data_IF_630156159260
#
_entry.id   IF_630156159260
#
_cell.length_a   1.000
_cell.length_b   1.000
_cell.length_c   1.000
_cell.angle_alpha   90.00
_cell.angle_beta   90.00
_cell.angle_gamma   90.00
#
_symmetry.space_group_name_H-M   'P 1'
#
loop_
_entity.id
_entity.type
_entity.pdbx_description
1 polymer ?
#
# COMPACT_ATOMS: atom_id res chain seq x y z
N UNK A 1 41.82 -50.44 -19.10
CA UNK A 1 43.05 -49.83 -19.36
C UNK A 1 42.91 -48.36 -18.53
N UNK A 2 43.71 -48.11 -18.05
CA UNK A 2 44.31 -48.46 -16.04
C UNK A 2 43.06 -47.81 -14.97
N UNK A 3 42.77 -47.94 -14.32
CA UNK A 3 44.08 -49.47 -13.12
C UNK A 3 43.18 -48.95 -11.57
N UNK A 4 42.59 -49.99 -11.26
CA UNK A 4 41.77 -50.39 -9.74
C UNK A 4 43.16 -50.06 -8.66
N UNK A 5 42.49 -49.82 -7.35
CA UNK A 5 43.63 -49.67 -6.45
C UNK A 5 42.83 -49.08 -5.18
N UNK A 6 42.76 -49.31 -3.64
CA UNK A 6 42.58 -50.46 -3.17
C UNK A 6 42.17 -49.99 -1.98
N UNK A 7 41.67 -50.82 -0.86
CA UNK A 7 40.90 -50.75 0.62
C UNK A 7 41.81 -49.75 1.62
N UNK A 8 41.16 -49.47 2.24
CA UNK A 8 41.18 -49.64 4.45
C UNK A 8 41.96 -48.47 4.88
N UNK A 9 41.47 -47.82 5.94
CA UNK A 9 41.39 -47.06 7.11
C UNK A 9 42.52 -46.78 8.14
N UNK A 10 42.52 -45.98 8.35
CA UNK A 10 43.94 -45.26 9.76
C UNK A 10 42.87 -43.78 10.55
N UNK A 11 42.55 -44.35 11.47
CA UNK A 11 42.47 -43.42 12.64
C UNK A 11 43.42 -42.38 12.73
N UNK A 12 43.36 -40.95 13.01
CA UNK A 12 43.82 -40.60 14.21
C UNK A 12 43.45 -38.99 14.56
N UNK A 13 43.01 -38.76 15.77
CA UNK A 13 43.41 -37.50 16.64
C UNK A 13 41.99 -36.05 16.49
N UNK A 14 40.83 -36.43 17.67
CA UNK A 14 39.85 -35.10 18.09
C UNK A 14 41.17 -34.85 19.48
N UNK A 15 40.54 -33.81 19.73
CA UNK A 15 41.31 -33.32 21.06
C UNK A 15 40.03 -33.64 22.12
N UNK A 16 40.62 -34.63 23.22
CA UNK A 16 39.77 -34.25 24.48
C UNK A 16 39.74 -33.25 25.17
N UNK A 17 38.73 -32.53 25.31
CA UNK A 17 38.49 -31.93 26.94
C UNK A 17 37.80 -32.32 27.75
N UNK A 18 39.57 -32.75 29.02
CA UNK A 18 38.74 -33.44 30.39
C UNK A 18 38.00 -32.51 30.90
N UNK A 19 36.85 -32.48 31.19
CA UNK A 19 36.17 -32.17 32.26
C UNK A 19 35.99 -32.82 34.07
N UNK A 20 36.66 -32.31 34.63
CA UNK A 20 36.74 -32.39 36.05
C UNK A 20 35.44 -32.73 36.57
N UNK A 21 35.07 -33.20 37.68
CA UNK A 21 34.22 -33.46 38.24
C UNK A 21 33.57 -32.28 39.81
N UNK A 22 32.75 -31.67 39.80
CA UNK A 22 32.53 -30.54 40.92
C UNK A 22 30.94 -31.00 41.15
N UNK A 23 31.00 -31.39 42.67
CA UNK A 23 29.08 -31.97 42.50
C UNK A 23 28.62 -30.73 43.16
N UNK A 24 27.22 -30.38 42.26
CA UNK A 24 26.19 -29.54 43.43
C UNK A 24 24.78 -29.93 42.39
N UNK A 25 23.75 -29.81 43.40
CA UNK A 25 22.60 -30.37 43.46
C UNK A 25 21.53 -30.12 42.39
N UNK A 26 20.63 -30.70 41.76
CA UNK A 26 20.15 -31.08 40.71
C UNK A 26 18.51 -30.26 40.99
N UNK A 27 18.67 -29.08 41.93
CA UNK A 27 17.10 -28.73 42.48
C UNK A 27 17.59 -27.20 42.22
N UNK A 28 18.28 -26.73 41.40
CA UNK A 28 18.33 -24.81 41.15
C UNK A 28 17.93 -24.76 39.91
N UNK A 29 17.68 -26.09 39.00
CA UNK A 29 17.42 -25.27 37.30
C UNK A 29 16.21 -25.37 36.80
N UNK A 30 14.93 -25.47 38.24
CA UNK A 30 13.88 -25.02 37.79
C UNK A 30 12.94 -24.10 37.85
N UNK A 31 14.26 -23.08 38.33
CA UNK A 31 13.51 -22.18 38.68
C UNK A 31 13.60 -20.81 37.48
N UNK A 32 14.34 -21.07 36.14
CA UNK A 32 14.63 -19.62 35.43
C UNK A 32 13.97 -20.11 34.35
N UNK A 33 12.86 -21.32 33.93
CA UNK A 33 12.04 -21.70 33.07
C UNK A 33 11.06 -20.62 33.01
N UNK A 34 10.15 -20.42 34.52
CA UNK A 34 8.68 -19.59 34.58
C UNK A 34 8.96 -18.08 34.63
N UNK A 35 10.10 -17.59 34.59
CA UNK A 35 10.28 -15.90 34.07
C UNK A 35 10.03 -15.94 32.77
N UNK A 36 10.26 -16.46 31.57
CA UNK A 36 9.93 -16.12 30.22
C UNK A 36 8.55 -16.41 30.05
N UNK A 37 7.66 -16.93 30.13
CA UNK A 37 6.64 -16.98 29.74
C UNK A 37 5.13 -16.02 30.12
N UNK A 38 6.03 -15.04 30.79
CA UNK A 38 5.30 -13.62 31.42
C UNK A 38 5.95 -12.44 30.24
N UNK A 39 6.60 -12.80 29.81
CA UNK A 39 7.29 -11.34 28.63
C UNK A 39 6.45 -11.54 27.79
N UNK A 40 5.43 -12.47 27.01
CA UNK A 40 4.99 -12.68 26.31
C UNK A 40 3.60 -12.00 25.91
N UNK A 41 3.15 -11.08 27.06
CA UNK A 41 1.95 -10.16 27.16
C UNK A 41 2.04 -8.93 26.52
N UNK A 42 2.85 -8.66 25.50
CA UNK A 42 2.78 -7.50 24.44
C UNK A 42 2.82 -7.81 22.92
N UNK A 43 2.04 -9.03 22.54
CA UNK A 43 1.91 -9.17 21.51
C UNK A 43 0.84 -7.91 21.11
N UNK A 44 0.89 -6.88 20.14
CA UNK A 44 0.58 -5.76 19.50
C UNK A 44 -0.56 -6.61 18.58
N UNK A 45 -1.70 -6.74 18.84
CA UNK A 45 -2.82 -7.34 18.02
C UNK A 45 -2.56 -6.69 16.62
N UNK A 46 -2.00 -7.87 15.70
CA UNK A 46 -2.05 -7.63 14.64
C UNK A 46 -3.03 -6.97 14.18
N UNK A 47 -3.46 -5.84 13.47
CA UNK A 47 -4.11 -5.41 12.83
C UNK A 47 -4.53 -6.05 11.32
N UNK A 48 -5.31 -5.53 10.90
CA UNK A 48 -5.28 -6.28 9.36
C UNK A 48 -5.40 -5.77 7.63
N UNK A 49 -4.00 -5.67 7.97
CA UNK A 49 -3.21 -5.90 6.64
C UNK A 49 -3.37 -6.99 6.46
N UNK A 50 -4.26 -7.98 5.43
CA UNK A 50 -3.37 -9.07 4.98
C UNK A 50 -1.91 -9.24 4.31
N UNK A 51 -1.59 -8.97 5.36
CA UNK A 51 0.01 -9.06 5.58
C UNK A 51 0.87 -10.70 4.70
N UNK A 52 -0.16 -11.06 4.64
CA UNK A 52 -0.13 -12.84 3.59
C UNK A 52 0.10 -12.88 2.81
N UNK A 53 1.25 -13.12 2.19
CA UNK A 53 1.39 -12.46 0.21
C UNK A 53 0.25 -13.87 -0.50
N UNK A 54 -0.25 -14.52 0.61
CA UNK A 54 -0.99 -15.61 -0.08
C UNK A 54 -2.84 -15.23 0.21
N UNK A 55 -3.62 -15.39 -1.06
CA UNK A 55 -4.92 -15.16 -0.94
C UNK A 55 -5.49 -15.36 -0.01
N UNK A 56 -6.18 -14.61 1.24
CA UNK A 56 -7.48 -15.27 2.15
C UNK A 56 -8.21 -15.93 1.10
N UNK A 57 -8.93 -17.03 1.07
CA UNK A 57 -10.20 -17.40 1.04
C UNK A 57 -10.93 -17.22 1.60
N UNK A 58 -12.37 -16.31 1.24
CA UNK A 58 -13.38 -16.46 1.82
C UNK A 58 -14.77 -16.38 1.03
N UNK A 59 -15.69 -16.32 1.69
CA UNK A 59 -16.89 -16.05 0.72
C UNK A 59 -17.24 -15.42 -0.27
N UNK A 60 -16.09 -13.98 0.12
CA UNK A 60 -16.23 -13.27 -0.27
C UNK A 60 -15.20 -12.83 -1.91
N UNK A 61 -14.14 -13.59 -1.60
CA UNK A 61 -12.95 -13.79 -2.02
C UNK A 61 -12.36 -15.36 -2.39
N UNK A 62 -13.30 -15.61 -3.72
CA UNK A 62 -13.08 -17.31 -3.97
C UNK A 62 -12.81 -16.88 -5.52
N UNK A 63 -11.35 -17.82 -6.11
CA UNK A 63 -11.63 -17.83 -7.44
C UNK A 63 -12.99 -18.36 -8.34
N UNK A 64 -13.58 -19.32 -7.57
CA UNK A 64 -14.36 -19.56 -8.48
C UNK A 64 -16.10 -18.51 -8.62
N UNK A 65 -15.77 -17.53 -8.11
CA UNK A 65 -16.88 -16.50 -8.03
C UNK A 65 -16.58 -15.56 -10.02
N UNK A 66 -17.98 -15.47 -10.37
CA UNK A 66 -17.70 -15.16 -11.76
C UNK A 66 -17.22 -13.53 -11.44
N UNK A 67 -16.87 -13.13 -11.91
CA UNK A 67 -16.05 -11.31 -12.26
C UNK A 67 -15.65 -11.66 -13.96
N UNK A 68 -16.85 -10.12 -14.14
CA UNK A 68 -16.61 -9.53 -15.54
C UNK A 68 -16.12 -8.06 -15.62
N UNK A 69 -15.58 -7.44 -16.42
CA UNK A 69 -15.81 -6.14 -16.50
C UNK A 69 -17.05 -5.88 -16.70
N UNK A 70 -17.83 -4.43 -16.70
CA UNK A 70 -19.28 -3.93 -16.76
C UNK A 70 -19.06 -3.73 -18.36
N UNK A 71 -19.88 -3.45 -19.10
CA UNK A 71 -19.93 -2.77 -20.30
C UNK A 71 -19.08 -1.49 -20.80
N UNK A 72 -19.53 -0.67 -19.81
CA UNK A 72 -18.63 0.66 -19.82
C UNK A 72 -17.27 0.41 -19.41
N UNK A 73 -16.60 -0.43 -18.73
CA UNK A 73 -15.63 -0.42 -18.41
C UNK A 73 -14.88 -1.72 -19.95
N UNK A 74 -15.03 -2.04 -20.05
CA UNK A 74 -14.80 -2.88 -21.53
C UNK A 74 -14.02 -2.06 -22.67
N UNK A 75 -14.74 -1.27 -23.05
CA UNK A 75 -14.68 0.04 -23.61
C UNK A 75 -13.25 0.57 -23.27
N UNK A 76 -12.81 0.47 -21.86
CA UNK A 76 -12.20 1.56 -21.25
C UNK A 76 -11.01 0.11 -21.15
N UNK A 77 -11.29 -1.13 -21.32
CA UNK A 77 -10.15 -2.23 -21.51
C UNK A 77 -9.58 -2.40 -22.65
N UNK A 78 -10.78 -2.25 -23.74
CA UNK A 78 -9.77 -1.63 -25.17
C UNK A 78 -8.92 -0.69 -25.26
N UNK A 79 -9.18 0.49 -25.33
CA UNK A 79 -8.78 1.58 -24.61
C UNK A 79 -7.21 1.33 -24.35
N UNK A 80 -7.44 0.79 -23.17
CA UNK A 80 -6.09 0.29 -22.36
C UNK A 80 -4.93 -0.76 -23.17
N UNK A 81 -5.68 -1.22 -23.83
CA UNK A 81 -4.88 -2.37 -24.65
C UNK A 81 -4.43 -1.97 -25.46
N UNK A 82 -5.19 -0.96 -26.56
CA UNK A 82 -4.69 -0.16 -27.81
C UNK A 82 -3.01 0.44 -27.52
N UNK A 83 -2.96 1.35 -26.15
CA UNK A 83 -1.75 2.02 -26.12
C UNK A 83 -0.67 1.30 -25.90
N UNK A 84 -0.65 -0.29 -26.27
CA UNK A 84 0.69 -1.39 -25.79
C UNK A 84 0.31 -2.47 -27.09
N UNK A 85 1.65 -2.57 -27.67
CA UNK A 85 1.69 -3.58 -28.90
C UNK A 85 1.12 -5.28 -28.23
N UNK A 86 0.53 -5.68 -29.43
CA UNK A 86 -0.13 -7.37 -29.90
C UNK A 86 0.64 -8.09 -28.42
N UNK A 87 1.66 -7.76 -28.59
CA UNK A 87 3.03 -8.82 -28.31
C UNK A 87 3.00 -8.93 -27.11
N UNK A 88 3.14 -7.79 -26.53
CA UNK A 88 3.48 -7.11 -24.98
C UNK A 88 1.85 -6.48 -24.50
N UNK A 89 0.45 -6.97 -24.48
CA UNK A 89 -0.45 -6.84 -23.65
C UNK A 89 -0.12 -7.06 -22.44
N UNK A 90 0.72 -7.88 -21.81
CA UNK A 90 1.32 -7.98 -20.12
C UNK A 90 1.61 -6.51 -19.70
N UNK A 91 1.79 -5.64 -20.67
CA UNK A 91 2.08 -4.24 -20.04
C UNK A 91 0.94 -3.55 -19.85
N UNK A 92 -0.24 -3.71 -19.81
CA UNK A 92 -1.28 -3.31 -19.21
C UNK A 92 -1.85 -3.74 -18.26
N UNK A 93 -1.34 -4.50 -17.28
CA UNK A 93 -1.27 -5.33 -15.99
C UNK A 93 -1.74 -4.16 -14.67
N UNK A 94 -1.13 -3.51 -14.70
CA UNK A 94 -1.38 -2.27 -13.99
C UNK A 94 -2.62 -1.73 -13.96
N UNK A 95 -3.23 -0.94 -15.24
CA UNK A 95 -4.23 0.04 -15.55
C UNK A 95 -5.41 -0.77 -15.63
N UNK A 96 -5.12 -2.32 -15.96
CA UNK A 96 -6.36 -3.23 -15.68
C UNK A 96 -6.65 -3.53 -13.91
N UNK A 97 -5.66 -3.92 -13.47
CA UNK A 97 -5.57 -4.24 -12.23
C UNK A 97 -6.61 -2.83 -11.44
N UNK A 98 -6.01 -1.65 -11.74
CA UNK A 98 -6.55 -0.62 -11.05
C UNK A 98 -7.59 -0.43 -11.68
N UNK A 99 -7.94 -0.67 -12.84
CA UNK A 99 -9.68 -0.49 -13.18
C UNK A 99 -10.62 -1.37 -12.72
N UNK A 100 -10.11 -2.48 -12.78
CA UNK A 100 -11.21 -3.60 -11.66
C UNK A 100 -11.00 -3.81 -10.26
N UNK A 101 -10.50 -2.86 -9.60
CA UNK A 101 -9.91 -2.56 -8.09
C UNK A 101 -11.60 -1.48 -7.83
N UNK A 102 -11.25 -0.13 -9.08
CA UNK A 102 -12.44 0.91 -9.04
C UNK A 102 -13.89 0.29 -9.24
N UNK A 103 -13.71 -0.72 -10.06
CA UNK A 103 -15.21 -1.47 -10.28
C UNK A 103 -15.59 -1.95 -9.47
N UNK A 104 -14.74 -3.02 -8.37
CA UNK A 104 -15.41 -3.98 -7.47
C UNK A 104 -15.18 -3.18 -6.42
N UNK A 105 -15.21 -1.33 -5.97
CA UNK A 105 -15.18 -0.95 -5.32
C UNK A 105 -13.97 -1.10 -4.20
N UNK A 106 -12.95 -0.65 -4.66
CA UNK A 106 -11.81 -0.11 -4.07
C UNK A 106 -11.03 -1.23 -3.53
N UNK A 107 -11.09 -2.66 -3.32
CA UNK A 107 -10.30 -3.98 -3.79
C UNK A 107 -10.35 -5.17 -4.39
N UNK A 108 -9.45 -5.63 -4.79
CA UNK A 108 -9.15 -6.99 -5.54
C UNK A 108 -9.38 -8.36 -5.51
N UNK A 109 -10.92 -8.61 -5.60
CA UNK A 109 -10.82 -10.35 -5.26
C UNK A 109 -9.91 -11.37 -6.31
N UNK A 110 -9.67 -12.40 -5.89
CA UNK A 110 -9.14 -13.42 -6.84
C UNK A 110 -9.49 -13.92 -8.23
N UNK A 111 -11.29 -13.69 -8.33
CA UNK A 111 -11.96 -13.65 -9.30
C UNK A 111 -11.38 -12.33 -10.29
N UNK A 112 -11.66 -11.11 -10.07
CA UNK A 112 -11.01 -10.18 -10.46
C UNK A 112 -9.95 -10.14 -11.34
N UNK A 113 -8.46 -10.68 -10.58
CA UNK A 113 -7.22 -11.04 -11.01
C UNK A 113 -7.25 -12.33 -12.21
N UNK A 114 -7.85 -12.96 -11.80
CA UNK A 114 -7.72 -14.34 -12.65
C UNK A 114 -8.75 -13.72 -14.27
N UNK A 115 -9.38 -12.87 -13.64
CA UNK A 115 -9.95 -12.34 -15.52
C UNK A 115 -9.41 -11.61 -16.50
N UNK A 116 -9.01 -10.51 -15.42
CA UNK A 116 -7.26 -9.77 -15.95
C UNK A 116 -6.51 -10.56 -16.88
N UNK A 117 -5.60 -11.60 -16.60
CA UNK A 117 -4.88 -12.75 -16.65
C UNK A 117 -5.74 -13.64 -18.01
N UNK A 118 -6.62 -13.41 -18.02
CA UNK A 118 -7.40 -14.16 -19.09
C UNK A 118 -7.44 -13.06 -20.05
N UNK A 119 -7.63 -11.97 -19.97
CA UNK A 119 -8.10 -11.27 -20.97
C UNK A 119 -6.40 -10.92 -21.86
N UNK A 120 -5.39 -10.81 -20.82
CA UNK A 120 -4.18 -10.75 -21.04
C UNK A 120 -3.13 -11.22 -21.93
N UNK A 121 -4.03 -12.95 -21.56
CA UNK A 121 -3.29 -14.09 -22.02
C UNK A 121 -1.92 -14.61 -21.13
N UNK A 122 -2.21 -14.45 -19.79
CA UNK A 122 -1.30 -14.54 -19.08
C UNK A 122 -1.49 -15.23 -18.04
N UNK A 123 -0.60 -16.15 -17.03
CA UNK A 123 -0.39 -17.06 -16.64
C UNK A 123 -0.89 -15.93 -14.75
N UNK A 124 -2.23 -16.52 -14.25
CA UNK A 124 -2.69 -15.86 -13.28
C UNK A 124 -1.78 -15.63 -12.28
N UNK A 125 -0.42 -16.31 -11.99
CA UNK A 125 0.77 -16.26 -10.96
C UNK A 125 1.13 -14.58 -11.02
N UNK A 126 1.32 -14.94 -12.42
CA UNK A 126 1.85 -12.76 -12.82
C UNK A 126 1.21 -11.98 -12.76
N UNK A 127 -0.19 -11.59 -12.30
CA UNK A 127 -0.92 -10.58 -12.22
C UNK A 127 -1.17 -11.05 -10.31
N UNK A 128 -1.02 -11.94 -9.97
CA UNK A 128 -1.37 -12.02 -8.75
C UNK A 128 0.37 -11.29 -8.01
N UNK A 129 1.59 -11.65 -8.49
CA UNK A 129 2.90 -10.85 -7.93
C UNK A 129 2.92 -9.47 -8.40
N UNK A 130 2.28 -8.93 -9.71
CA UNK A 130 1.71 -7.52 -9.40
C UNK A 130 1.20 -7.11 -8.29
N UNK A 131 0.09 -7.26 -8.21
CA UNK A 131 -1.46 -7.27 -7.16
C UNK A 131 -0.44 -7.47 -5.66
N UNK A 132 0.35 -8.19 -5.43
CA UNK A 132 1.08 -8.12 -4.14
C UNK A 132 2.01 -7.10 -4.19
N UNK A 133 2.85 -7.17 -5.21
CA UNK A 133 4.20 -6.37 -5.16
C UNK A 133 3.34 -4.59 -4.85
N UNK A 134 2.88 -4.23 -5.56
CA UNK A 134 2.15 -2.75 -5.58
C UNK A 134 1.48 -2.26 -4.56
N UNK A 135 1.68 -1.33 -3.58
CA UNK A 135 0.89 -0.67 -2.11
C UNK A 135 -0.45 -0.08 -2.59
N UNK A 136 -0.56 0.00 -3.87
CA UNK A 136 -2.34 0.81 -4.12
C UNK A 136 -3.11 -0.53 -4.61
N UNK A 137 -2.66 -1.55 -4.68
CA UNK A 137 -3.53 -3.00 -4.94
C UNK A 137 -3.69 -3.53 -3.69
N UNK A 138 -5.59 -3.30 -3.28
CA UNK A 138 -6.02 -3.45 -2.03
C UNK A 138 -6.54 -5.03 -2.58
N UNK A 139 -5.42 -5.53 -1.54
CA UNK A 139 -6.17 -7.27 -1.76
C UNK A 139 -7.51 -7.41 -1.01
N UNK A 140 -8.08 -6.66 0.38
CA UNK A 140 -8.94 -6.66 0.91
C UNK A 140 -10.08 -5.62 1.46
N UNK A 141 -11.01 -5.62 1.48
CA UNK A 141 -11.79 -4.62 2.06
C UNK A 141 -11.53 -3.18 2.49
N UNK A 142 -11.45 -2.11 1.84
CA UNK A 142 -11.15 -0.92 2.29
C UNK A 142 -12.43 0.34 2.79
N UNK A 143 -13.39 -0.58 2.92
CA UNK A 143 -14.46 0.44 2.86
C UNK A 143 -14.67 1.35 1.11
N UNK A 144 -15.56 2.56 1.71
CA UNK A 144 -16.11 3.07 0.34
C UNK A 144 -14.66 4.52 0.59
N UNK A 145 -13.98 4.96 1.40
CA UNK A 145 -13.28 5.68 1.66
C UNK A 145 -12.02 5.44 2.36
N UNK A 146 -11.07 4.99 1.34
CA UNK A 146 -9.26 4.71 2.29
C UNK A 146 -8.50 6.04 2.10
N UNK A 147 -8.64 6.06 3.24
CA UNK A 147 -7.40 7.63 4.39
C UNK A 147 -6.19 7.31 3.90
N UNK A 148 -5.46 7.70 3.33
CA UNK A 148 -4.10 7.17 2.99
C UNK A 148 -3.28 8.30 3.64
N UNK A 149 -2.57 8.00 4.94
CA UNK A 149 -1.85 9.11 5.56
C UNK A 149 -0.33 8.99 4.99
N UNK A 150 0.41 10.25 4.52
CA UNK A 150 1.86 9.83 4.90
C UNK A 150 2.61 10.05 6.06
N UNK A 151 3.28 8.94 6.25
CA UNK A 151 4.42 8.40 7.24
C UNK A 151 5.61 8.59 7.01
N UNK A 152 5.95 9.11 5.98
CA UNK A 152 7.75 9.69 5.30
C UNK A 152 8.14 11.20 6.52
N UNK A 153 9.41 10.57 7.18
CA UNK A 153 10.08 11.82 7.51
C UNK A 153 9.96 13.12 7.05
N UNK A 154 9.21 13.64 5.39
CA UNK A 154 9.11 15.03 5.42
C UNK A 154 7.63 15.42 6.20
N UNK A 155 6.77 14.37 6.05
CA UNK A 155 5.53 14.62 6.57
C UNK A 155 5.35 14.39 8.45
N UNK A 156 6.36 13.31 8.77
CA UNK A 156 6.79 13.03 9.95
C UNK A 156 7.07 14.52 10.95
N UNK A 157 7.89 15.09 10.08
CA UNK A 157 8.43 16.29 10.88
C UNK A 157 7.51 17.61 10.85
N UNK A 158 6.33 17.27 9.79
CA UNK A 158 5.35 18.42 10.19
C UNK A 158 4.03 18.30 11.24
N UNK A 159 4.60 16.93 11.84
CA UNK A 159 3.13 16.94 12.31
C UNK A 159 2.14 15.56 11.79
N UNK A 160 2.54 14.41 11.39
CA UNK A 160 1.65 13.80 10.21
C UNK A 160 1.38 12.85 11.11
N UNK A 161 2.22 12.56 11.94
CA UNK A 161 1.50 11.24 13.69
C UNK A 161 0.78 11.92 13.85
N UNK A 162 0.67 13.30 14.35
CA UNK A 162 -0.59 13.83 15.05
C UNK A 162 -2.06 13.73 14.32
N UNK A 163 -1.70 13.72 12.74
CA UNK A 163 -2.75 13.68 12.31
C UNK A 163 -3.49 12.08 11.86
N UNK A 164 -2.47 11.42 12.09
CA UNK A 164 -3.05 9.49 12.19
C UNK A 164 -3.70 9.37 13.27
N UNK A 165 -2.84 9.77 14.60
CA UNK A 165 -3.78 9.67 15.50
C UNK A 165 -5.05 9.97 16.36
N UNK A 166 -5.37 11.26 15.62
CA UNK A 166 -6.08 11.93 15.49
C UNK A 166 -7.50 11.36 14.76
N UNK A 167 -7.13 10.98 12.99
CA UNK A 167 -7.89 10.06 12.51
C UNK A 167 -8.03 8.70 13.41
N UNK A 168 -7.17 7.92 13.99
CA UNK A 168 -7.48 6.61 14.29
C UNK A 168 -8.65 6.63 15.47
N UNK A 169 -8.44 8.16 16.05
CA UNK A 169 -9.14 8.26 17.32
C UNK A 169 -10.83 8.40 17.42
N UNK A 170 -10.90 9.31 15.80
CA UNK A 170 -11.92 9.66 15.95
C UNK A 170 -13.07 8.85 15.23
N UNK A 171 -12.19 8.04 14.25
CA UNK A 171 -12.61 6.97 13.71
C UNK A 171 -13.04 5.77 14.61
N UNK A 172 -12.35 5.71 15.54
CA UNK A 172 -12.51 4.63 16.09
C UNK A 172 -12.09 3.45 16.25
N UNK A 173 -11.26 2.86 15.02
CA UNK A 173 -10.47 2.13 13.64
C UNK A 173 -9.28 1.82 14.51
N UNK A 174 -8.57 0.54 14.69
CA UNK A 174 -6.96 0.49 14.41
C UNK A 174 -6.26 0.90 13.10
N UNK A 175 -5.30 0.93 13.12
CA UNK A 175 -4.33 1.02 11.33
C UNK A 175 -4.78 -0.01 11.14
N UNK A 176 -5.81 -0.20 9.64
CA UNK A 176 -5.71 -0.92 8.18
C UNK A 176 -7.23 -1.68 8.66
N UNK A 177 -8.20 -1.22 9.78
CA UNK A 177 -9.52 -1.63 9.88
C UNK A 177 -10.08 -1.50 9.39
N UNK A 178 -11.16 -1.44 9.32
CA UNK A 178 -12.74 -0.81 8.33
C UNK A 178 -13.57 -0.52 9.50
N UNK A 179 -13.99 0.95 9.09
CA UNK A 179 -14.99 1.34 10.45
C UNK A 179 -16.13 0.29 10.67
N UNK A 180 -17.20 0.06 11.31
CA UNK A 180 -18.68 -0.70 11.90
C UNK A 180 -19.53 0.02 10.36
N UNK A 181 -19.29 1.11 9.96
CA UNK A 181 -20.54 1.86 9.07
C UNK A 181 -19.82 1.16 7.55
N UNK A 182 -18.88 0.45 7.32
CA UNK A 182 -18.20 0.33 5.94
C UNK A 182 -17.59 1.27 5.15
N UNK A 183 -17.67 2.57 5.48
CA UNK A 183 -17.45 3.90 5.09
C UNK A 183 -15.81 4.37 4.85
N UNK A 184 -15.00 4.17 6.22
CA UNK A 184 -13.67 4.36 5.91
C UNK A 184 -13.16 3.38 6.87
N UNK A 185 -11.22 4.01 6.12
CA UNK A 185 -10.49 3.00 6.50
C UNK A 185 -9.36 3.97 6.64
N UNK A 186 -8.25 3.79 7.64
CA UNK A 186 -7.02 4.25 7.56
C UNK A 186 -5.90 3.87 7.15
N UNK A 187 -4.94 3.82 6.26
CA UNK A 187 -4.17 3.47 5.94
C UNK A 187 -2.64 4.51 5.89
N UNK A 188 -1.76 3.57 6.26
CA UNK A 188 -0.92 4.80 6.56
C UNK A 188 0.14 4.03 5.00
N UNK A 189 0.57 5.36 3.98
CA UNK A 189 1.79 5.13 2.84
C UNK A 189 2.85 6.16 3.09
N UNK A 190 3.57 5.52 1.94
CA UNK A 190 4.95 6.07 1.80
C UNK A 190 4.90 7.62 1.49
N UNK A 191 5.88 7.85 0.51
CA UNK A 191 5.90 9.40 0.00
C UNK A 191 4.72 9.58 -1.18
N UNK A 192 4.22 10.25 -0.90
CA UNK A 192 2.83 10.52 -1.73
C UNK A 192 3.30 11.83 -2.64
N UNK A 193 4.23 12.48 -2.43
CA UNK A 193 5.03 13.55 -3.49
C UNK A 193 4.78 14.68 -3.43
N UNK A 194 3.87 14.81 -2.28
CA UNK A 194 2.93 16.68 -1.83
C UNK A 194 3.83 17.16 -0.94
N UNK A 195 5.80 16.83 -0.95
CA UNK A 195 6.50 16.98 0.52
C UNK A 195 6.32 18.42 0.46
N UNK A 196 6.72 19.68 -0.10
CA UNK A 196 6.78 20.86 0.14
C UNK A 196 4.88 21.35 0.95
N UNK A 197 3.94 20.89 0.53
CA UNK A 197 2.57 20.51 0.97
C UNK A 197 1.98 20.03 2.58
N UNK A 198 3.57 19.32 2.61
CA UNK A 198 3.57 18.52 4.45
C UNK A 198 2.72 18.90 5.67
N UNK A 199 2.10 18.79 6.16
CA UNK A 199 1.37 17.32 6.14
C UNK A 199 -0.02 17.12 5.23
N UNK A 200 -0.31 15.97 4.70
CA UNK A 200 -1.17 15.62 3.50
C UNK A 200 -1.45 14.31 3.96
N UNK A 201 -2.88 14.03 3.11
CA UNK A 201 -3.82 12.76 3.37
C UNK A 201 -4.65 12.91 2.54
N UNK A 202 -4.21 11.38 1.71
CA UNK A 202 -4.89 11.01 0.46
C UNK A 202 -6.14 10.10 0.55
N UNK A 203 -7.51 10.83 -0.07
CA UNK A 203 -8.87 10.27 0.20
C UNK A 203 -8.98 9.57 -1.66
N UNK A 204 -8.52 8.37 -1.59
CA UNK A 204 -9.30 7.50 -2.37
C UNK A 204 -10.65 7.52 -2.23
N UNK A 205 -11.71 7.97 -3.20
CA UNK A 205 -13.07 7.33 -3.14
C UNK A 205 -13.63 6.58 -4.31
N UNK A 206 -14.10 5.09 -3.60
CA UNK A 206 -14.14 4.17 -4.31
C UNK A 206 -15.89 4.10 -3.97
N UNK A 207 -16.48 5.15 -3.94
CA UNK A 207 -18.22 5.10 -3.98
C UNK A 207 -18.86 4.68 -4.81
N UNK A 208 -18.21 5.34 -6.33
CA UNK A 208 -19.10 5.43 -7.09
C UNK A 208 -18.43 4.57 -8.35
N UNK A 209 -17.50 3.47 -7.41
CA UNK A 209 -16.84 2.53 -8.79
C UNK A 209 -16.08 3.42 -9.42
N UNK A 210 -15.82 3.21 -10.80
CA UNK A 210 -15.09 3.73 -12.05
C UNK A 210 -15.53 4.45 -12.74
N UNK A 211 -16.83 5.20 -12.24
CA UNK A 211 -17.19 6.44 -12.99
C UNK A 211 -16.41 7.60 -12.13
N UNK A 212 -16.92 7.28 -11.06
CA UNK A 212 -16.90 8.02 -10.12
C UNK A 212 -15.63 8.42 -9.06
N UNK A 213 -14.68 7.55 -9.27
CA UNK A 213 -13.34 6.96 -8.71
C UNK A 213 -12.18 8.49 -9.01
N UNK A 214 -12.59 8.71 -7.54
CA UNK A 214 -11.25 10.14 -7.28
C UNK A 214 -10.16 9.68 -6.26
N UNK A 215 -9.07 9.97 -6.26
CA UNK A 215 -7.78 9.85 -5.70
C UNK A 215 -7.60 11.46 -5.56
N UNK A 216 -8.29 12.22 -4.72
CA UNK A 216 -7.83 13.34 -4.25
C UNK A 216 -6.35 13.67 -2.95
N UNK A 217 -5.66 14.56 -2.93
CA UNK A 217 -4.92 14.72 -2.47
C UNK A 217 -5.47 16.20 -1.63
N UNK A 218 -5.46 15.64 0.06
CA UNK A 218 -5.24 16.97 0.86
C UNK A 218 -4.46 17.36 1.45
N UNK A 219 -3.79 18.48 1.05
CA UNK A 219 -2.55 18.94 1.85
C UNK A 219 -2.53 19.80 2.48
N UNK A 220 -1.62 20.59 3.29
CA UNK A 220 -1.60 21.42 4.18
C UNK A 220 -2.14 20.86 5.14
N UNK A 221 -2.76 20.10 5.84
CA UNK A 221 -3.77 19.65 6.78
C UNK A 221 -3.21 19.74 7.95
N UNK A 222 -4.61 19.98 9.12
CA UNK A 222 -4.17 20.12 10.47
C UNK A 222 -5.41 18.77 11.14
N UNK A 223 -5.04 18.39 12.51
CA UNK A 223 -6.02 17.52 13.08
C UNK A 223 -7.34 17.73 13.23
N UNK A 224 -7.70 19.13 13.30
CA UNK A 224 -9.13 19.61 12.89
C UNK A 224 -9.79 19.47 11.44
N UNK A 225 -9.12 19.99 10.53
CA UNK A 225 -9.17 20.21 9.20
C UNK A 225 -9.62 18.54 8.51
N UNK A 226 -8.81 17.62 8.83
CA UNK A 226 -8.79 16.34 8.58
C UNK A 226 -10.39 15.71 9.62
N UNK A 227 -10.88 16.24 10.34
CA UNK A 227 -11.87 15.33 10.88
C UNK A 227 -12.86 15.92 10.34
N UNK A 228 -12.69 17.50 10.12
CA UNK A 228 -13.79 18.19 9.17
C UNK A 228 -13.94 17.65 7.60
N UNK A 229 -12.62 16.89 6.91
CA UNK A 229 -12.75 16.55 5.77
C UNK A 229 -13.40 14.87 5.95
N UNK A 230 -13.41 14.30 6.84
CA UNK A 230 -13.86 12.79 7.33
C UNK A 230 -15.54 13.26 7.64
N UNK A 231 -15.90 14.16 8.26
CA UNK A 231 -17.25 14.37 8.23
C UNK A 231 -18.14 14.97 7.09
N UNK A 232 -17.85 15.86 6.30
CA UNK A 232 -17.45 15.67 5.31
C UNK A 232 -17.90 15.48 3.90
N UNK A 233 -16.79 14.06 4.31
CA UNK A 233 -17.31 12.71 2.82
C UNK A 233 -18.54 11.73 4.02
N UNK A 234 -18.51 12.05 4.79
CA UNK A 234 -19.35 11.30 5.60
C UNK A 234 -21.03 12.11 5.29
N UNK A 235 -20.88 12.89 5.07
CA UNK A 235 -22.06 13.30 4.38
C UNK A 235 -22.48 13.78 2.72
N UNK A 236 -21.53 13.07 2.21
CA UNK A 236 -21.40 13.28 0.47
C UNK A 236 -21.00 14.15 -0.25
N UNK A 237 -20.01 15.61 0.83
CA UNK A 237 -20.00 16.33 -0.11
C UNK A 237 -18.49 16.33 -0.40
N UNK A 238 -18.77 16.83 -1.98
CA UNK A 238 -17.14 16.75 -2.66
C UNK A 238 -16.06 17.87 -2.44
N UNK A 239 -15.08 17.68 -1.69
CA UNK A 239 -14.46 18.98 -1.32
C UNK A 239 -13.25 19.36 -2.37
N UNK A 240 -12.70 20.73 -2.49
CA UNK A 240 -12.12 20.87 -3.04
C UNK A 240 -10.79 20.38 -3.17
N UNK A 241 -10.01 19.66 -3.76
CA UNK A 241 -8.75 18.64 -3.91
C UNK A 241 -7.66 19.96 -3.63
N UNK A 242 -6.56 19.43 -3.16
CA UNK A 242 -5.08 20.58 -2.56
C UNK A 242 -4.85 21.41 -1.71
N UNK A 243 -4.28 22.32 -1.48
CA UNK A 243 -3.85 22.54 -0.51
C UNK A 243 -5.06 22.82 0.64
N UNK A 244 -5.20 23.10 1.88
CA UNK A 244 -6.23 23.29 2.47
C UNK A 244 -5.73 24.47 3.71
N UNK A 245 -4.40 24.66 3.18
CA UNK A 245 -3.91 26.83 3.52
C UNK A 245 -4.41 27.50 2.29
N UNK A 246 -5.54 28.58 2.51
CA UNK A 246 -5.98 29.23 1.08
C UNK A 246 -4.74 30.56 1.36
N UNK A 247 -4.11 31.08 2.03
CA UNK A 247 -2.90 31.78 1.97
C UNK A 247 -2.06 30.92 1.26
N UNK A 248 -1.79 30.11 0.49
CA UNK A 248 -0.93 29.30 -0.75
C UNK A 248 -1.76 29.04 -2.02
N UNK A 249 -1.00 29.23 -3.09
CA UNK A 249 -1.30 28.59 -4.23
C UNK A 249 -0.74 27.31 -4.39
N UNK A 250 -1.20 26.14 -4.42
CA UNK A 250 -0.91 24.82 -4.72
C UNK A 250 0.26 24.77 -4.19
N UNK A 251 1.07 24.48 -4.51
CA UNK A 251 2.99 24.24 -4.01
C UNK A 251 3.56 25.47 -4.00
N UNK A 252 2.83 26.91 -4.01
CA UNK A 252 3.57 27.83 -4.21
C UNK A 252 4.35 28.31 -2.20
N UNK A 253 4.88 29.42 -1.79
CA UNK A 253 5.38 30.02 -0.68
C UNK A 253 4.15 30.48 -0.03
N UNK A 254 3.67 30.03 1.24
CA UNK A 254 2.99 30.43 1.98
C UNK A 254 3.03 32.28 1.88
N UNK A 255 1.62 32.78 2.01
CA UNK A 255 2.05 34.46 1.73
C UNK A 255 1.98 35.02 0.15
N UNK A 256 2.30 33.87 -0.59
CA UNK A 256 2.06 34.11 -2.33
C UNK A 256 3.55 33.89 -3.16
N UNK A 257 3.29 33.57 -4.31
CA UNK A 257 4.57 33.24 -4.92
C UNK A 257 5.85 34.11 -5.02
N UNK A 258 7.01 33.84 -4.67
CA UNK A 258 7.90 34.78 -4.90
C UNK A 258 8.91 34.49 -5.95
N UNK A 259 8.34 33.63 -6.67
CA UNK A 259 8.97 33.75 -8.10
C UNK A 259 7.88 33.67 -9.10
N UNK A 260 8.01 33.04 -10.70
CA UNK A 260 6.55 33.74 -11.60
C UNK A 260 5.56 34.55 -11.23
N UNK A 261 6.54 35.83 -11.12
CA UNK A 261 5.25 36.47 -11.14
C UNK A 261 4.50 37.33 -12.16
N UNK A 262 5.90 37.36 -13.59
CA UNK A 262 5.38 37.72 -14.59
C UNK A 262 4.49 36.60 -15.45
N UNK A 263 3.34 37.29 -16.33
CA UNK A 263 3.36 36.27 -17.68
C UNK A 263 4.15 35.57 -18.69
N UNK A 264 4.20 34.06 -18.72
CA UNK A 264 4.85 33.44 -19.25
C UNK A 264 4.75 33.81 -20.69
N UNK A 265 6.29 34.35 -21.03
CA UNK A 265 6.88 34.43 -22.41
C UNK A 265 7.49 33.25 -23.05
N UNK A 266 7.68 32.44 -24.06
CA UNK A 266 8.36 32.27 -25.11
C UNK A 266 9.44 32.33 -24.46
N UNK A 267 10.67 31.48 -24.48
CA UNK A 267 12.21 32.01 -24.38
C UNK A 267 12.82 32.15 -25.29
N UNK A 268 13.71 32.76 -25.38
CA UNK A 268 14.54 33.20 -26.74
C UNK A 268 15.12 31.70 -27.26
N UNK A 269 14.46 30.75 -28.51
CA UNK A 269 14.68 29.87 -28.69
C UNK A 269 16.06 30.22 -29.68
N UNK A 270 16.93 29.75 -29.02
CA UNK A 270 18.24 29.88 -29.78
C UNK A 270 17.86 29.52 -31.94
N UNK A 271 18.25 30.15 -32.59
CA UNK A 271 17.94 29.61 -33.54
C UNK A 271 19.25 28.63 -34.01
N UNK A 272 18.85 27.60 -34.52
CA UNK A 272 20.16 26.53 -34.12
C UNK A 272 20.93 26.96 -36.16
N UNK A 273 19.92 27.34 -36.95
CA UNK A 273 19.98 27.60 -38.49
C UNK A 273 20.77 28.62 -38.63
N UNK A 274 21.14 29.79 -37.73
CA UNK A 274 21.75 31.50 -37.85
C UNK A 274 23.37 30.98 -37.85
N UNK A 275 23.78 29.72 -38.08
CA UNK A 275 24.98 29.93 -37.85
C UNK A 275 25.66 29.83 -39.48
#
# INVERSE_FOLDING_TARGET
>A
MRAVRSTHPANLFLPRVVCGRGTKSVASLLLSLELVENASSSRGQASSRDSSSNPSISSDNNPDLPWKFSDTNKEKVKEILSHYPSNYKQSAVIPLLDLAQQQHGGWLPVSAMNEVAKIIEVAPIRVYEVATFYSMFNRSKVGKYHLLVCGTTPCMVRGSREIEDALLKHLGVKRNEVTKDGLFSVGEMECMGCCVNAPMITVADYSNGSEGYTYNYYEDVTPKRVIEIVEMLRRGEKLPPGTQNPKRIKSGPEGGNTTLLSEPKPPPCRDLDAC
#
